data_IF_458523042132
#
_entry.id   IF_458523042132
#
_cell.length_a   1.000
_cell.length_b   1.000
_cell.length_c   1.000
_cell.angle_alpha   90.00
_cell.angle_beta   90.00
_cell.angle_gamma   90.00
#
_symmetry.space_group_name_H-M   'P 1'
#
loop_
_entity.id
_entity.type
_entity.pdbx_description
1 polymer ?
#
# COMPACT_ATOMS: atom_id res chain seq x y z
N UNK A 1 -30.33 -19.52 16.98
CA UNK A 1 -28.88 -19.77 16.82
C UNK A 1 -28.69 -19.25 15.05
N UNK A 2 -28.44 -17.95 15.08
CA UNK A 2 -28.24 -17.36 13.74
C UNK A 2 -27.20 -17.56 13.13
N UNK A 3 -26.55 -18.06 12.35
CA UNK A 3 -25.60 -18.74 11.09
C UNK A 3 -25.18 -17.30 11.25
N UNK A 4 -24.09 -16.47 11.48
CA UNK A 4 -23.25 -15.39 11.08
C UNK A 4 -22.48 -15.68 9.84
N UNK A 5 -23.48 -15.51 8.62
CA UNK A 5 -23.09 -15.40 7.81
C UNK A 5 -21.88 -14.38 7.61
N UNK A 6 -20.83 -15.36 7.13
CA UNK A 6 -19.22 -15.16 6.61
C UNK A 6 -19.26 -13.78 5.41
N UNK A 7 -19.93 -12.62 5.27
CA UNK A 7 -20.57 -11.77 4.51
C UNK A 7 -19.09 -11.75 3.84
N UNK A 8 -18.71 -12.37 2.46
CA UNK A 8 -17.73 -12.02 2.02
C UNK A 8 -17.51 -10.23 1.71
N UNK A 9 -16.28 -9.73 1.97
CA UNK A 9 -15.93 -8.45 2.49
C UNK A 9 -15.97 -7.89 0.68
N UNK A 10 -16.92 -6.68 0.52
CA UNK A 10 -16.50 -6.00 -0.35
C UNK A 10 -15.15 -5.53 -1.48
N UNK A 11 -14.75 -5.45 -2.58
CA UNK A 11 -13.70 -5.29 -3.27
C UNK A 11 -13.74 -3.72 -2.58
N UNK A 12 -14.76 -3.12 -2.87
CA UNK A 12 -14.16 -1.40 -1.98
C UNK A 12 -14.25 -1.59 -0.73
N UNK A 13 -14.37 -2.30 0.60
CA UNK A 13 -13.99 -2.58 1.70
C UNK A 13 -12.43 -3.00 1.76
N UNK A 14 -12.33 -4.02 0.95
CA UNK A 14 -10.90 -5.01 0.93
C UNK A 14 -9.99 -3.15 0.33
N UNK A 15 -10.07 -2.18 -0.77
CA UNK A 15 -9.40 -1.12 -0.96
C UNK A 15 -9.34 -0.19 0.04
N UNK A 16 -10.57 0.40 0.84
CA UNK A 16 -10.38 1.38 1.57
C UNK A 16 -9.53 1.00 2.42
N UNK A 17 -9.95 -0.35 3.34
CA UNK A 17 -8.74 -1.05 4.45
C UNK A 17 -7.28 -0.81 4.10
N UNK A 18 -6.99 -1.09 3.02
CA UNK A 18 -5.69 -1.27 2.07
C UNK A 18 -5.26 0.25 1.81
N UNK A 19 -5.84 1.17 1.80
CA UNK A 19 -5.66 2.40 1.93
C UNK A 19 -5.31 3.09 2.92
N UNK A 20 -6.27 2.40 3.88
CA UNK A 20 -5.98 3.39 5.07
C UNK A 20 -4.62 2.54 5.87
N UNK A 21 -4.15 1.54 5.45
CA UNK A 21 -2.55 0.60 6.29
C UNK A 21 -2.02 1.42 5.56
N UNK A 22 -2.02 1.67 4.08
CA UNK A 22 -0.80 2.54 4.08
C UNK A 22 -0.76 4.14 4.27
N UNK A 23 -1.72 5.05 4.44
CA UNK A 23 -1.67 6.18 5.57
C UNK A 23 -0.84 6.27 6.67
N UNK A 24 -1.06 5.00 7.79
CA UNK A 24 -0.46 4.66 8.51
C UNK A 24 1.50 4.48 8.68
N UNK A 25 1.67 3.97 7.69
CA UNK A 25 2.89 3.38 7.12
C UNK A 25 3.76 5.17 6.48
N UNK A 26 2.65 6.10 6.49
CA UNK A 26 2.85 7.34 5.64
C UNK A 26 4.14 8.07 6.05
N UNK A 27 4.88 7.96 7.52
CA UNK A 27 6.14 8.82 7.75
C UNK A 27 7.22 7.56 7.80
N UNK A 28 6.76 6.42 8.10
CA UNK A 28 7.98 5.41 7.60
C UNK A 28 8.44 5.16 6.14
N UNK A 29 7.54 5.79 5.06
CA UNK A 29 7.55 5.45 3.51
C UNK A 29 8.42 7.07 3.23
N UNK A 30 8.31 8.10 4.08
CA UNK A 30 8.80 9.03 3.67
C UNK A 30 10.65 9.38 4.29
N UNK A 31 10.67 8.29 4.69
CA UNK A 31 12.32 8.19 4.92
C UNK A 31 12.75 7.25 3.48
N UNK A 32 11.79 7.06 3.23
CA UNK A 32 12.76 6.17 1.85
C UNK A 32 12.90 7.03 0.51
N UNK A 33 13.84 6.43 -0.43
CA UNK A 33 14.30 7.40 -1.49
C UNK A 33 13.19 6.72 -3.00
N UNK A 34 12.01 7.51 -2.91
CA UNK A 34 11.20 7.06 -3.88
C UNK A 34 11.75 6.45 -5.24
N UNK A 35 12.76 6.90 -5.72
CA UNK A 35 13.82 6.68 -6.84
C UNK A 35 14.11 4.86 -7.04
N UNK A 36 14.27 4.14 -5.66
CA UNK A 36 14.02 2.98 -5.48
C UNK A 36 12.88 2.13 -5.26
N UNK A 37 11.72 2.67 -5.15
CA UNK A 37 10.48 2.16 -5.02
C UNK A 37 9.73 2.23 -6.14
N UNK A 38 9.54 3.59 -6.96
CA UNK A 38 8.86 3.79 -8.08
C UNK A 38 8.91 3.28 -9.25
N UNK A 39 10.28 3.03 -9.62
CA UNK A 39 10.59 2.60 -10.77
C UNK A 39 9.81 1.34 -11.40
N UNK A 40 9.81 0.30 -9.73
CA UNK A 40 9.64 -0.87 -9.73
C UNK A 40 8.03 -1.34 -10.05
N UNK A 41 7.33 -0.27 -9.58
CA UNK A 41 5.55 -0.14 -9.47
C UNK A 41 5.55 0.16 -10.92
N UNK A 42 6.21 1.40 -12.00
CA UNK A 42 6.18 1.26 -13.07
C UNK A 42 6.30 -0.19 -13.96
N UNK A 43 7.59 -0.89 -13.86
CA UNK A 43 7.97 -1.91 -14.08
C UNK A 43 6.91 -3.12 -13.83
N UNK A 44 6.22 -3.00 -12.96
CA UNK A 44 5.05 -3.89 -12.42
C UNK A 44 3.34 -3.17 -13.75
N UNK A 45 3.21 -2.30 -14.08
CA UNK A 45 2.51 -1.85 -14.28
C UNK A 45 1.31 -1.64 -12.94
N UNK A 46 1.24 -1.10 -12.47
CA UNK A 46 0.64 -0.84 -10.99
C UNK A 46 0.56 1.07 -11.30
N UNK A 47 1.79 1.59 -11.74
CA UNK A 47 2.06 2.67 -12.32
C UNK A 47 2.19 3.28 -13.57
N UNK A 48 1.60 4.58 -14.16
CA UNK A 48 2.05 4.95 -15.52
C UNK A 48 3.16 6.16 -14.87
N UNK A 49 3.90 5.89 -16.43
CA UNK A 49 4.76 6.67 -16.67
C UNK A 49 5.04 8.55 -15.74
N UNK A 50 3.85 8.95 -16.38
CA UNK A 50 3.19 10.17 -15.89
C UNK A 50 2.75 10.40 -14.40
N UNK A 51 2.28 9.43 -13.66
CA UNK A 51 2.21 8.89 -12.60
C UNK A 51 3.48 9.13 -11.72
N UNK A 52 4.83 8.12 -11.98
CA UNK A 52 6.39 8.27 -11.43
C UNK A 52 6.54 9.80 -11.73
N UNK A 53 6.17 10.77 -12.65
CA UNK A 53 6.54 12.48 -12.72
C UNK A 53 5.98 12.95 -11.84
N UNK A 54 4.35 12.61 -11.92
CA UNK A 54 3.88 13.11 -10.64
C UNK A 54 4.52 13.20 -9.44
N UNK A 55 5.10 11.94 -9.00
CA UNK A 55 5.73 11.60 -7.58
C UNK A 55 7.16 12.60 -7.93
N UNK A 56 8.04 12.17 -8.93
CA UNK A 56 9.20 12.78 -8.95
C UNK A 56 9.32 14.83 -8.65
N UNK A 57 8.12 15.44 -8.85
CA UNK A 57 7.76 16.62 -9.13
C UNK A 57 7.79 17.71 -7.77
N UNK A 58 7.29 16.25 -6.88
CA UNK A 58 7.24 16.61 -5.77
C UNK A 58 8.38 17.38 -4.70
N UNK A 59 8.26 18.42 -3.96
CA UNK A 59 9.15 19.42 -3.17
C UNK A 59 10.12 18.44 -2.49
N UNK A 60 9.16 17.85 -1.35
CA UNK A 60 9.81 16.75 -0.43
C UNK A 60 9.98 15.19 -0.40
N UNK A 61 10.04 14.88 0.63
CA UNK A 61 9.57 13.25 0.10
C UNK A 61 8.50 12.81 1.19
N UNK A 62 7.97 13.71 2.43
CA UNK A 62 6.69 13.66 2.46
C UNK A 62 5.09 14.18 1.51
N UNK A 63 5.66 14.78 0.29
CA UNK A 63 5.14 15.11 -0.62
C UNK A 63 5.00 14.08 -1.46
N UNK A 64 6.30 13.50 -1.72
CA UNK A 64 6.63 12.06 -2.70
C UNK A 64 5.56 11.27 -2.10
N UNK A 65 5.56 10.72 -1.02
CA UNK A 65 5.38 9.93 -0.61
C UNK A 65 3.72 9.81 -0.88
N UNK A 66 3.12 11.31 -0.60
CA UNK A 66 1.34 11.51 -0.85
C UNK A 66 1.17 11.48 -1.80
N UNK A 67 1.56 11.81 -2.91
CA UNK A 67 1.65 11.21 -4.53
C UNK A 67 1.10 10.37 -4.91
N UNK A 68 2.21 9.13 -4.06
CA UNK A 68 2.23 7.53 -4.20
C UNK A 68 1.43 7.05 -4.04
N UNK A 69 0.77 7.61 -2.47
CA UNK A 69 -0.17 7.24 -1.94
C UNK A 69 -1.74 7.54 -2.54
N UNK A 70 -1.68 8.53 -2.80
CA UNK A 70 -2.84 9.20 -3.33
C UNK A 70 -2.93 8.07 -4.90
N UNK A 71 -2.08 8.08 -5.53
CA UNK A 71 -1.94 7.03 -6.94
C UNK A 71 -2.52 5.42 -6.50
N UNK A 72 -1.66 5.02 -5.67
CA UNK A 72 -1.90 3.67 -5.29
C UNK A 72 -3.29 3.19 -4.94
N UNK A 73 -4.12 4.36 -3.81
CA UNK A 73 -5.22 4.13 -4.05
C UNK A 73 -6.52 4.20 -5.21
N UNK A 74 -6.28 4.67 -5.94
CA UNK A 74 -6.65 4.57 -7.51
C UNK A 74 -6.51 2.91 -7.76
N UNK A 75 -5.50 2.15 -7.29
CA UNK A 75 -4.97 1.06 -8.26
C UNK A 75 -5.69 -0.32 -7.50
N UNK A 76 -5.68 -1.49 -8.65
CA UNK A 76 -6.19 -2.42 -7.80
C UNK A 76 -4.35 -3.74 -7.73
N UNK A 77 -4.64 -4.41 -6.91
CA UNK A 77 -3.32 -5.25 -6.91
C UNK A 77 -1.88 -4.95 -6.83
N UNK A 78 -2.28 -3.63 -6.16
CA UNK A 78 -0.76 -3.07 -5.84
C UNK A 78 0.12 -3.46 -4.50
N UNK A 79 -0.42 -4.05 -3.68
CA UNK A 79 0.03 -4.90 -2.51
C UNK A 79 1.00 -5.46 -2.72
N UNK A 80 1.10 -6.37 -3.54
CA UNK A 80 2.08 -7.49 -4.07
C UNK A 80 3.32 -6.60 -4.61
N UNK A 81 3.03 -6.12 -5.58
CA UNK A 81 4.41 -5.31 -6.27
C UNK A 81 4.89 -4.31 -5.19
N UNK A 82 4.29 -3.58 -4.63
CA UNK A 82 4.66 -2.89 -3.56
C UNK A 82 5.69 -3.24 -2.14
N UNK A 83 4.93 -4.26 -1.84
CA UNK A 83 5.80 -5.32 -0.94
C UNK A 83 7.04 -5.71 -1.66
N UNK A 84 6.93 -6.37 -2.78
CA UNK A 84 8.16 -6.95 -3.48
C UNK A 84 8.95 -5.54 -3.41
N UNK A 85 8.62 -4.23 -3.89
CA UNK A 85 9.46 -3.58 -4.11
C UNK A 85 10.32 -3.05 -2.49
N UNK A 86 9.69 -2.75 -1.41
CA UNK A 86 9.90 -2.56 -0.37
C UNK A 86 11.00 -3.48 -0.38
N UNK A 87 10.86 -5.19 -0.19
CA UNK A 87 12.16 -6.07 -0.14
C UNK A 87 12.98 -5.98 -0.63
N UNK A 88 12.90 -5.77 -1.67
CA UNK A 88 14.01 -5.16 -2.75
C UNK A 88 14.54 -4.60 -2.31
N UNK A 89 14.36 -3.07 -2.03
CA UNK A 89 15.12 -1.96 -1.32
C UNK A 89 15.39 -2.43 0.36
N UNK A 90 15.46 -3.79 0.87
CA UNK A 90 15.82 -4.25 2.52
C UNK A 90 14.97 -3.59 3.18
N UNK A 91 13.68 -2.94 2.82
CA UNK A 91 12.61 -2.82 3.62
C UNK A 91 11.95 -3.52 3.98
N UNK A 92 12.25 -5.03 4.32
CA UNK A 92 11.77 -6.37 4.60
C UNK A 92 10.49 -6.11 5.72
N UNK A 93 10.91 -5.52 6.87
CA UNK A 93 10.21 -4.93 7.83
C UNK A 93 8.97 -4.16 7.90
N UNK A 94 9.18 -3.34 7.28
CA UNK A 94 8.12 -2.34 6.47
C UNK A 94 7.58 -2.88 5.81
N UNK A 95 7.83 -3.53 4.50
CA UNK A 95 7.13 -4.70 3.78
C UNK A 95 5.99 -5.91 4.91
N UNK A 96 6.67 -6.61 5.59
CA UNK A 96 5.84 -7.15 6.79
C UNK A 96 4.82 -6.11 7.56
N UNK A 97 5.08 -4.90 7.70
CA UNK A 97 4.30 -4.00 8.35
C UNK A 97 2.98 -3.82 7.58
N UNK A 98 3.37 -3.94 6.48
CA UNK A 98 2.38 -3.06 5.42
C UNK A 98 1.32 -4.49 5.14
N UNK A 99 2.18 -5.68 5.06
CA UNK A 99 0.98 -6.78 5.15
C UNK A 99 0.40 -7.30 5.99
N UNK A 100 0.70 -6.85 6.91
CA UNK A 100 0.08 -7.63 8.60
C UNK A 100 -1.05 -6.37 8.86
N UNK A 101 -0.61 -5.18 8.51
CA UNK A 101 -2.06 -3.94 8.50
C UNK A 101 -3.00 -4.38 7.25
N UNK A 102 -2.27 -4.93 6.39
CA UNK A 102 -3.48 -5.10 5.25
C UNK A 102 -3.93 -6.39 5.45
N UNK A 103 -3.56 -7.46 6.25
CA UNK A 103 -4.27 -8.72 6.86
C UNK A 103 -4.93 -9.07 7.95
N UNK A 104 -4.74 -7.75 8.96
CA UNK A 104 -5.26 -7.84 10.24
C UNK A 104 -6.73 -8.35 10.35
N UNK A 105 -7.37 -8.21 9.02
CA UNK A 105 -8.91 -8.28 8.80
C UNK A 105 -9.78 -9.52 9.01
N UNK A 106 -8.84 -10.77 8.66
CA UNK A 106 -9.61 -12.14 8.88
C UNK A 106 -9.30 -12.54 10.18
N UNK A 107 -8.64 -12.10 11.27
CA UNK A 107 -8.52 -12.64 12.62
C UNK A 107 -9.20 -12.06 13.65
N UNK A 108 -9.82 -10.78 13.70
CA UNK A 108 -9.89 -10.72 14.79
C UNK A 108 -12.17 -10.44 14.86
N UNK A 109 -12.59 -11.76 14.22
CA UNK A 109 -13.94 -12.43 14.79
C UNK A 109 -13.79 -13.39 15.15
N UNK A 110 -12.68 -14.23 15.89
CA UNK A 110 -12.98 -15.38 16.79
C UNK A 110 -12.33 -15.00 18.39
N UNK A 111 -12.43 -14.10 19.11
CA UNK A 111 -12.56 -13.56 20.72
C UNK A 111 -13.39 -12.41 20.84
N UNK A 112 -14.39 -13.04 20.84
CA UNK A 112 -15.64 -12.18 21.89
C UNK A 112 -16.59 -13.39 22.29
#
# INVERSE_FOLDING_TARGET
MTSVKDQPRSLADIRLQQGNSLDRLRTRLADLNMRDLVPLLVARHVMQTHEMSKVYSQNSGEDQVDALISILKTKNHWLGPMTDALIRNGQAALAEELMSTCSISNIKSDTS
#
